data_IF_516759368516
#
_entry.id   IF_516759368516
#
_cell.length_a   1.000
_cell.length_b   1.000
_cell.length_c   1.000
_cell.angle_alpha   90.00
_cell.angle_beta   90.00
_cell.angle_gamma   90.00
#
_symmetry.space_group_name_H-M   'P 1'
#
loop_
_entity.id
_entity.type
_entity.pdbx_description
1 polymer ?
#
# COMPACT_ATOMS: atom_id res chain seq x y z
N UNK A 1 12.72 -3.66 14.26
CA UNK A 1 12.13 -4.94 14.18
C UNK A 1 10.52 -5.24 13.25
N UNK A 2 10.35 -6.55 12.88
CA UNK A 2 9.86 -7.09 12.36
C UNK A 2 8.31 -7.46 12.94
N UNK A 3 7.36 -6.82 12.83
CA UNK A 3 6.03 -7.29 13.90
C UNK A 3 5.71 -8.22 13.44
N UNK A 4 5.69 -8.95 12.18
CA UNK A 4 4.98 -10.42 11.74
C UNK A 4 6.72 -11.13 11.02
N UNK A 5 6.27 -12.85 11.21
CA UNK A 5 7.22 -13.56 10.20
C UNK A 5 6.46 -14.04 9.58
N UNK A 6 7.17 -14.71 8.51
CA UNK A 6 6.40 -15.83 8.02
C UNK A 6 5.87 -17.19 8.95
N UNK A 7 4.74 -17.48 9.19
CA UNK A 7 4.94 -18.54 10.72
C UNK A 7 2.93 -18.93 9.57
N UNK A 8 3.11 -20.15 9.02
CA UNK A 8 1.66 -20.68 8.35
C UNK A 8 1.32 -21.29 9.34
N UNK A 9 1.60 -22.43 10.71
CA UNK A 9 1.23 -22.59 11.73
C UNK A 9 0.46 -21.65 12.51
N UNK A 10 1.13 -20.81 13.11
CA UNK A 10 0.59 -19.52 13.82
C UNK A 10 -0.54 -18.56 12.52
N UNK A 11 -0.59 -18.42 11.38
CA UNK A 11 -1.58 -18.02 10.80
C UNK A 11 -3.18 -19.00 10.90
N UNK A 12 -3.18 -20.55 10.28
CA UNK A 12 -3.67 -21.14 10.97
C UNK A 12 -4.32 -21.27 12.58
N UNK A 13 -3.58 -20.99 13.20
CA UNK A 13 -4.28 -21.07 14.44
C UNK A 13 -5.48 -19.70 14.77
N UNK A 14 -4.78 -18.29 14.20
CA UNK A 14 -5.06 -16.95 14.07
C UNK A 14 -6.62 -17.33 13.59
N UNK A 15 -6.53 -18.22 12.30
CA UNK A 15 -7.41 -18.50 11.13
C UNK A 15 -8.74 -19.05 12.24
N UNK A 16 -8.34 -19.77 13.30
CA UNK A 16 -9.34 -21.25 13.64
C UNK A 16 -9.76 -20.48 15.11
N UNK A 17 -9.15 -19.15 15.25
CA UNK A 17 -9.55 -18.33 16.73
C UNK A 17 -10.61 -17.22 15.93
N UNK A 18 -10.13 -17.23 15.00
CA UNK A 18 -11.68 -15.96 14.10
C UNK A 18 -12.60 -17.00 13.53
N UNK A 19 -12.54 -18.05 13.75
CA UNK A 19 -14.00 -19.22 13.10
C UNK A 19 -13.80 -19.90 12.05
N UNK A 20 -12.94 -19.04 11.74
CA UNK A 20 -12.20 -19.55 9.75
C UNK A 20 -11.09 -21.34 10.23
N UNK A 21 -11.41 -22.04 10.32
CA UNK A 21 -10.23 -23.48 10.94
C UNK A 21 -10.31 -24.32 9.45
N UNK A 22 -11.68 -24.08 8.41
CA UNK A 22 -11.53 -24.55 7.26
C UNK A 22 -11.55 -23.81 6.04
N UNK A 23 -11.01 -22.52 6.41
CA UNK A 23 -10.65 -21.92 5.63
C UNK A 23 -11.65 -21.05 5.20
N UNK A 24 -11.95 -20.49 4.19
CA UNK A 24 -12.39 -19.57 2.86
C UNK A 24 -12.06 -19.41 1.77
N UNK A 25 -13.14 -18.91 1.06
CA UNK A 25 -12.91 -18.28 -0.04
C UNK A 25 -12.85 -16.80 -0.52
N UNK A 26 -12.04 -15.68 -1.42
CA UNK A 26 -11.52 -14.29 -1.23
C UNK A 26 -11.55 -13.95 -2.57
N UNK A 27 -11.97 -13.47 -3.39
CA UNK A 27 -11.04 -12.54 -4.62
C UNK A 27 -9.94 -11.34 -4.21
N UNK A 28 -8.90 -11.38 -4.51
CA UNK A 28 -7.67 -10.71 -4.88
C UNK A 28 -7.45 -9.66 -6.39
N UNK A 29 -8.19 -8.47 -6.20
CA UNK A 29 -8.21 -7.41 -7.23
C UNK A 29 -6.28 -7.19 -6.94
N UNK A 30 -5.67 -7.55 -8.07
CA UNK A 30 -4.67 -6.47 -8.68
C UNK A 30 -4.63 -5.99 -10.51
N UNK A 31 -3.45 -6.52 -11.19
CA UNK A 31 -3.67 -6.28 -12.67
C UNK A 31 -2.54 -7.29 -13.50
N UNK A 32 -2.83 -7.58 -14.31
CA UNK A 32 -2.39 -8.41 -15.39
C UNK A 32 -1.54 -7.41 -16.18
N UNK A 33 -1.67 -5.68 -16.30
CA UNK A 33 -1.02 -5.02 -17.05
C UNK A 33 0.59 -4.67 -16.61
N UNK A 34 0.49 -4.54 -15.21
CA UNK A 34 2.50 -4.38 -14.78
C UNK A 34 2.26 -5.98 -14.22
N UNK A 35 3.88 -6.79 -14.15
CA UNK A 35 4.07 -8.15 -14.07
C UNK A 35 4.35 -7.76 -12.59
N UNK A 36 4.62 -6.98 -11.90
CA UNK A 36 5.01 -6.77 -10.58
C UNK A 36 3.89 -7.22 -9.96
N UNK A 37 2.83 -6.47 -10.42
CA UNK A 37 1.34 -6.63 -9.46
C UNK A 37 1.19 -8.12 -9.71
N UNK A 38 0.73 -8.95 -11.31
CA UNK A 38 0.38 -10.06 -11.37
C UNK A 38 1.39 -10.85 -10.28
N UNK A 39 2.18 -11.21 -10.40
CA UNK A 39 3.63 -11.74 -10.10
C UNK A 39 3.24 -11.89 -8.24
N UNK A 40 3.34 -10.58 -7.79
CA UNK A 40 2.82 -10.40 -6.02
C UNK A 40 1.44 -11.25 -5.56
N UNK A 41 0.76 -10.92 -6.66
CA UNK A 41 -0.78 -11.60 -6.56
C UNK A 41 -0.63 -13.78 -6.25
N UNK A 42 -0.10 -13.83 -7.68
CA UNK A 42 0.20 -15.29 -7.40
C UNK A 42 0.99 -15.56 -5.93
N UNK A 43 2.02 -15.12 -6.10
CA UNK A 43 2.73 -15.49 -4.61
C UNK A 43 1.95 -15.29 -3.30
N UNK A 44 1.10 -14.19 -3.65
CA UNK A 44 -0.35 -13.93 -2.17
C UNK A 44 -1.00 -15.24 -2.19
N UNK A 45 -1.59 -15.75 -3.74
CA UNK A 45 -2.85 -16.81 -4.02
C UNK A 45 -1.95 -18.18 -3.20
N UNK A 46 -0.81 -17.96 -3.65
CA UNK A 46 0.05 -19.82 -3.28
C UNK A 46 0.03 -19.86 -1.93
N UNK A 47 1.05 -18.48 -1.14
CA UNK A 47 0.69 -18.54 0.39
C UNK A 47 -0.46 -18.53 1.29
N UNK A 48 -1.49 -18.15 0.88
CA UNK A 48 -3.14 -17.98 1.49
C UNK A 48 -3.36 -19.28 1.14
N UNK A 49 -2.93 -20.16 0.02
CA UNK A 49 -3.41 -21.16 -0.42
C UNK A 49 -3.21 -22.53 0.94
N UNK A 50 -1.82 -22.17 1.32
CA UNK A 50 -1.38 -23.29 2.30
C UNK A 50 -1.90 -22.73 4.31
N UNK A 51 -3.03 -21.75 3.81
CA UNK A 51 -3.79 -21.89 5.16
C UNK A 51 -4.96 -21.91 4.65
N UNK A 52 -5.54 -22.63 3.86
CA UNK A 52 -6.65 -22.62 3.60
C UNK A 52 -7.73 -21.40 3.03
N UNK A 53 -7.05 -20.30 2.18
CA UNK A 53 -7.69 -19.63 1.76
C UNK A 53 -7.55 -19.60 0.46
N UNK A 54 -8.77 -19.75 -0.12
CA UNK A 54 -8.82 -20.25 -2.01
C UNK A 54 -9.12 -18.92 -2.47
N UNK A 55 -8.33 -18.19 -3.16
CA UNK A 55 -7.67 -16.82 -3.60
C UNK A 55 -8.10 -16.76 -5.41
N UNK A 56 -9.30 -15.92 -5.59
CA UNK A 56 -9.64 -16.14 -6.93
C UNK A 56 -9.09 -14.51 -7.26
N UNK A 57 -8.09 -14.98 -8.34
CA UNK A 57 -7.72 -13.43 -8.72
C UNK A 57 -8.15 -12.38 -9.67
N UNK A 58 -8.53 -11.53 -9.70
CA UNK A 58 -8.97 -10.30 -10.65
C UNK A 58 -8.18 -9.49 -11.29
N UNK A 59 -7.71 -9.74 -12.60
CA UNK A 59 -6.57 -9.43 -13.00
C UNK A 59 -7.36 -8.35 -14.74
N UNK A 60 -7.88 -7.16 -13.85
CA UNK A 60 -8.40 -6.42 -15.21
C UNK A 60 -7.00 -5.28 -15.68
N UNK A 61 -7.06 -4.59 -16.70
CA UNK A 61 -6.25 -3.60 -16.89
C UNK A 61 -6.30 -2.41 -15.65
N UNK A 62 -5.19 -1.27 -15.39
CA UNK A 62 -4.66 -0.80 -14.67
C UNK A 62 -6.09 0.49 -14.24
N UNK A 63 -6.60 1.06 -15.56
CA UNK A 63 -7.80 1.30 -15.19
C UNK A 63 -8.93 1.45 -14.66
N UNK A 64 -9.66 0.16 -15.18
CA UNK A 64 -10.63 -0.56 -14.81
C UNK A 64 -10.45 -1.32 -12.88
N UNK A 65 -8.87 -1.75 -12.49
CA UNK A 65 -8.20 -1.85 -11.70
C UNK A 65 -8.81 -0.79 -10.81
N UNK A 66 -8.58 0.11 -10.56
CA UNK A 66 -8.15 1.81 -10.23
C UNK A 66 -10.16 1.83 -10.01
N UNK A 67 -10.75 1.88 -10.84
CA UNK A 67 -12.50 2.22 -10.79
C UNK A 67 -12.44 1.06 -9.71
N UNK A 68 -12.72 0.01 -10.06
CA UNK A 68 -13.00 -1.40 -8.92
C UNK A 68 -12.74 -0.73 -7.46
N UNK A 69 -11.24 -0.54 -7.49
CA UNK A 69 -10.69 -0.36 -5.80
C UNK A 69 -11.21 1.05 -5.79
N UNK A 70 -11.75 2.32 -6.23
CA UNK A 70 -12.52 3.49 -5.66
C UNK A 70 -13.65 2.74 -5.45
N UNK A 71 -14.47 2.12 -5.80
CA UNK A 71 -15.86 1.43 -5.50
C UNK A 71 -15.59 0.44 -4.47
N UNK A 72 -14.66 -0.19 -3.97
CA UNK A 72 -14.80 -1.17 -2.64
C UNK A 72 -15.12 -2.53 -3.38
N UNK A 73 -15.01 -2.61 -4.74
CA UNK A 73 -15.64 -3.99 -5.08
C UNK A 73 -14.67 -5.26 -5.57
N UNK A 74 -13.88 -5.77 -3.96
CA UNK A 74 -12.76 -6.83 -3.89
C UNK A 74 -13.23 -6.95 -2.56
N UNK A 75 -12.52 -8.38 -2.45
CA UNK A 75 -12.10 -8.59 -0.95
C UNK A 75 -10.79 -8.17 -0.47
N UNK A 76 -9.57 -8.07 -1.40
CA UNK A 76 -8.83 -7.60 -0.79
C UNK A 76 -7.69 -7.12 -2.02
N UNK A 77 -6.59 -6.35 -2.19
CA UNK A 77 -6.10 -5.60 -3.33
C UNK A 77 -4.80 -6.16 -3.39
N UNK A 78 -3.66 -5.97 -4.37
CA UNK A 78 -2.64 -5.62 -4.63
C UNK A 78 -2.22 -4.22 -4.15
N UNK A 79 -1.87 -4.08 -3.77
CA UNK A 79 -1.57 -1.98 -3.67
C UNK A 79 -0.12 -1.61 -4.01
N UNK A 80 0.24 -0.97 -5.05
CA UNK A 80 1.74 -0.33 -5.08
C UNK A 80 1.37 1.63 -5.38
N UNK A 81 1.94 1.72 -4.06
CA UNK A 81 2.08 3.31 -4.66
C UNK A 81 3.25 4.10 -3.75
N UNK A 82 3.15 5.12 -3.44
CA UNK A 82 3.97 6.25 -2.88
C UNK A 82 2.96 6.85 -2.29
N UNK A 83 3.60 7.86 -0.82
CA UNK A 83 3.30 8.84 -0.48
C UNK A 83 3.00 10.30 -1.61
N UNK A 84 2.25 11.06 -1.24
CA UNK A 84 2.36 12.40 -2.12
C UNK A 84 3.64 13.50 -2.12
N UNK A 85 4.15 13.16 -0.83
CA UNK A 85 5.33 14.47 -0.24
C UNK A 85 6.04 13.54 0.50
N UNK A 86 6.76 14.51 0.74
CA UNK A 86 8.04 13.67 1.98
C UNK A 86 8.00 14.26 3.67
N UNK A 87 6.84 14.07 4.04
CA UNK A 87 6.58 14.54 5.28
C UNK A 87 5.83 13.04 5.61
N UNK A 88 5.94 12.49 7.34
CA UNK A 88 4.61 11.69 7.63
C UNK A 88 2.93 11.67 7.23
N UNK A 89 3.20 13.02 7.22
CA UNK A 89 1.35 13.18 7.22
C UNK A 89 1.48 12.44 5.48
N UNK A 90 1.75 11.98 4.70
CA UNK A 90 1.69 11.17 3.39
C UNK A 90 1.28 10.09 3.64
N UNK A 91 1.20 9.50 4.86
CA UNK A 91 0.46 8.12 5.33
C UNK A 91 -0.59 8.00 5.75
N UNK A 92 -1.62 9.19 5.67
CA UNK A 92 -2.80 9.99 5.11
C UNK A 92 -3.66 9.16 3.88
N UNK A 93 -3.15 9.42 2.78
CA UNK A 93 -3.31 8.47 1.79
C UNK A 93 -3.49 6.97 1.88
N UNK A 94 -2.95 6.31 3.17
CA UNK A 94 -2.98 4.87 2.85
C UNK A 94 -3.55 4.57 4.31
N UNK A 95 -3.78 5.46 5.12
CA UNK A 95 -4.71 4.73 6.14
C UNK A 95 -5.73 5.86 7.16
N UNK A 96 -5.60 7.32 5.89
CA UNK A 96 -6.90 7.90 7.11
C UNK A 96 -7.94 7.10 6.39
N UNK A 97 -8.88 7.30 6.92
CA UNK A 97 -10.49 6.34 6.84
C UNK A 97 -11.26 7.16 6.79
N UNK A 98 -11.14 8.57 7.15
CA UNK A 98 -11.94 9.66 7.36
C UNK A 98 -12.18 10.44 5.83
N UNK A 99 -10.73 10.33 5.06
CA UNK A 99 -10.77 10.79 3.53
C UNK A 99 -11.73 9.96 2.40
N UNK A 100 -11.88 10.28 1.67
CA UNK A 100 -12.71 9.79 0.33
C UNK A 100 -12.68 8.40 -0.14
N UNK A 101 -13.03 8.01 -0.56
CA UNK A 101 -12.61 6.06 -0.64
C UNK A 101 -11.69 6.65 -1.80
N UNK A 102 -10.55 5.78 -1.60
CA UNK A 102 -9.17 5.55 -2.55
C UNK A 102 -8.31 3.76 -2.43
N UNK A 103 -8.60 3.92 -3.76
CA UNK A 103 -8.01 2.64 -3.88
C UNK A 103 -6.53 2.20 -3.80
N UNK A 104 -6.09 3.34 -3.50
CA UNK A 104 -4.91 3.18 -2.06
C UNK A 104 -4.77 2.79 -1.03
N UNK A 105 -6.51 2.82 -0.35
CA UNK A 105 -6.86 2.35 0.85
C UNK A 105 -7.43 1.47 1.34
N UNK A 106 -7.35 0.61 2.30
CA UNK A 106 -8.48 0.14 2.34
C UNK A 106 -10.21 0.62 2.56
N UNK A 107 -10.93 -0.18 1.68
CA UNK A 107 -12.38 0.68 1.74
C UNK A 107 -12.85 0.39 3.00
N UNK A 108 -13.50 1.47 3.16
CA UNK A 108 -14.30 1.46 4.55
C UNK A 108 -13.35 0.79 5.89
N UNK A 109 -12.41 1.10 5.49
CA UNK A 109 -11.41 1.00 6.79
C UNK A 109 -12.00 2.41 7.53
N UNK A 110 -12.50 2.42 9.11
CA UNK A 110 -12.33 3.91 9.91
C UNK A 110 -11.95 3.63 11.42
N UNK A 111 -10.81 4.19 11.22
CA UNK A 111 -10.79 4.21 12.87
C UNK A 111 -10.22 5.75 13.56
N UNK A 112 -10.80 6.42 14.58
CA UNK A 112 -11.19 7.52 15.17
C UNK A 112 -9.55 8.23 15.60
N UNK A 113 -9.00 7.32 16.30
CA UNK A 113 -7.60 7.45 16.95
C UNK A 113 -7.07 7.68 15.54
N UNK A 114 -6.60 6.74 14.78
CA UNK A 114 -5.68 7.11 13.32
C UNK A 114 -5.95 8.64 12.89
N UNK A 115 -7.18 8.72 12.43
CA UNK A 115 -7.55 10.06 12.37
C UNK A 115 -7.32 11.56 13.49
N UNK A 116 -7.42 10.98 14.49
CA UNK A 116 -6.92 12.03 15.43
C UNK A 116 -5.42 12.31 15.92
N UNK A 117 -5.00 11.00 15.45
CA UNK A 117 -3.10 10.90 15.38
C UNK A 117 -2.89 11.87 14.25
N UNK A 118 -3.52 12.36 12.89
CA UNK A 118 -3.18 12.60 11.96
C UNK A 118 -3.27 13.81 11.94
N UNK A 119 -4.67 14.24 12.21
CA UNK A 119 -5.11 16.03 12.49
C UNK A 119 -3.86 16.78 13.56
N UNK A 120 -3.75 15.94 14.95
CA UNK A 120 -2.75 16.01 15.76
C UNK A 120 -1.23 16.28 15.31
N UNK A 121 -0.76 15.48 13.90
CA UNK A 121 0.42 15.28 14.12
C UNK A 121 0.54 16.53 12.81
N UNK A 122 -0.49 17.03 12.18
CA UNK A 122 -0.59 18.08 10.99
C UNK A 122 -0.27 19.39 11.91
N UNK A 123 -0.70 19.65 13.12
CA UNK A 123 -0.93 20.60 13.66
C UNK A 123 0.61 21.02 15.05
N UNK A 124 0.89 20.07 14.93
CA UNK A 124 1.97 19.91 15.91
C UNK A 124 3.42 20.76 15.41
N UNK A 125 4.35 21.62 15.51
CA UNK A 125 4.98 21.79 15.00
C UNK A 125 6.54 21.83 15.36
N UNK A 126 6.74 20.65 17.18
CA UNK A 126 7.54 20.71 17.49
C UNK A 126 8.17 19.11 16.47
N UNK A 127 9.29 19.05 16.34
CA UNK A 127 9.58 17.98 15.76
C UNK A 127 9.58 16.39 16.36
N UNK A 128 9.89 16.68 17.87
CA UNK A 128 10.02 15.34 18.96
C UNK A 128 8.78 15.05 19.39
N UNK A 129 8.00 16.01 19.96
CA UNK A 129 6.11 15.94 19.67
C UNK A 129 5.60 15.30 18.65
N UNK A 130 5.83 15.72 17.18
CA UNK A 130 5.31 15.19 16.45
C UNK A 130 5.39 13.57 16.40
N UNK A 131 6.99 13.14 16.28
CA UNK A 131 7.74 12.09 16.32
C UNK A 131 6.64 10.81 17.22
N UNK A 132 6.39 11.17 18.08
CA UNK A 132 5.84 10.30 19.08
C UNK A 132 4.84 10.21 19.03
N UNK A 133 3.70 11.50 18.31
CA UNK A 133 2.34 11.20 17.89
C UNK A 133 2.28 10.14 16.32
N UNK A 134 3.45 9.94 15.57
CA UNK A 134 3.33 9.08 15.16
C UNK A 134 3.96 8.11 15.08
N UNK A 135 4.95 7.80 15.93
CA UNK A 135 5.30 6.70 16.57
C UNK A 135 3.76 5.69 17.41
N UNK A 136 2.38 6.82 17.73
CA UNK A 136 1.23 6.09 18.58
C UNK A 136 1.07 5.64 17.11
N UNK A 137 0.93 6.29 16.18
CA UNK A 137 0.03 6.25 15.01
C UNK A 137 0.67 4.79 14.12
N UNK A 138 1.55 4.67 13.92
CA UNK A 138 2.71 3.44 13.40
C UNK A 138 2.21 2.61 14.19
N UNK A 139 1.82 2.50 15.90
CA UNK A 139 1.78 1.37 16.79
C UNK A 139 -0.23 0.81 16.33
N UNK A 140 -0.93 1.69 16.10
CA UNK A 140 -2.09 1.87 16.00
C UNK A 140 -2.06 0.99 14.95
N UNK A 141 -1.75 1.42 13.48
CA UNK A 141 -1.64 0.93 12.46
C UNK A 141 -1.27 -0.76 12.42
N UNK A 142 -0.31 -0.70 13.00
CA UNK A 142 0.22 -2.48 13.15
C UNK A 142 -0.45 -3.40 13.88
N UNK A 143 -0.81 -2.66 14.72
CA UNK A 143 -2.39 -3.13 15.86
C UNK A 143 -3.67 -3.67 15.11
N UNK A 144 -3.91 -2.83 14.12
CA UNK A 144 -5.43 -2.89 13.34
C UNK A 144 -4.68 -3.75 12.06
N UNK A 145 -3.77 -3.72 11.11
CA UNK A 145 -3.37 -4.00 10.33
C UNK A 145 -4.24 -3.79 8.87
N UNK A 146 -4.88 -2.56 8.87
CA UNK A 146 -5.25 -2.14 7.33
C UNK A 146 -4.40 -2.14 6.28
N UNK A 147 -3.62 -2.20 6.49
CA UNK A 147 -2.51 -1.91 5.13
C UNK A 147 -1.58 -3.05 5.47
N UNK A 148 -1.06 -4.40 4.96
CA UNK A 148 0.04 -5.32 4.93
C UNK A 148 0.91 -4.99 4.34
N UNK A 149 1.82 -4.46 4.67
CA UNK A 149 3.46 -3.87 4.00
C UNK A 149 4.23 -5.00 3.50
N UNK A 150 4.22 -5.18 2.40
CA UNK A 150 5.28 -6.35 1.63
C UNK A 150 6.16 -6.45 1.27
N UNK A 151 6.94 -5.34 0.53
CA UNK A 151 7.96 -4.84 0.21
C UNK A 151 8.60 -3.03 -0.37
N UNK A 152 9.44 -2.48 -0.39
CA UNK A 152 10.06 -1.61 -1.12
C UNK A 152 10.29 -2.11 -2.12
N UNK A 153 10.04 -1.16 -3.34
CA UNK A 153 10.74 -1.70 -4.68
C UNK A 153 11.74 -0.35 -5.08
N UNK A 154 11.92 -0.62 -6.11
CA UNK A 154 13.24 0.15 -7.03
C UNK A 154 11.90 0.86 -8.17
N UNK A 155 11.92 1.92 -8.39
CA UNK A 155 11.46 2.97 -9.32
C UNK A 155 12.66 3.45 -10.59
N UNK A 156 12.44 2.68 -11.70
CA UNK A 156 13.64 3.23 -12.67
C UNK A 156 13.13 3.90 -13.86
N UNK A 157 13.61 4.75 -14.20
CA UNK A 157 13.12 4.96 -15.71
C UNK A 157 14.85 4.80 -16.19
N UNK A 158 14.30 4.59 -17.59
CA UNK A 158 15.46 4.26 -18.54
C UNK A 158 15.20 5.66 -20.13
N UNK A 159 16.32 6.21 -20.35
CA UNK A 159 16.16 6.96 -21.54
C UNK A 159 17.92 6.54 -22.44
N UNK A 160 17.59 7.40 -23.65
CA UNK A 160 18.78 7.15 -24.48
C UNK A 160 20.09 8.10 -23.56
N UNK A 161 21.25 7.57 -24.49
CA UNK A 161 22.04 8.62 -23.95
C UNK A 161 22.45 9.61 -24.27
N UNK A 162 21.70 10.32 -25.36
CA UNK A 162 21.61 11.34 -25.88
C UNK A 162 20.43 12.55 -25.43
N UNK A 163 20.17 11.96 -24.32
CA UNK A 163 19.42 12.60 -23.57
C UNK A 163 19.99 12.84 -22.09
N UNK A 164 20.07 14.29 -22.16
CA UNK A 164 20.91 14.70 -20.34
C UNK A 164 19.68 15.61 -19.84
N UNK A 165 19.92 15.84 -18.56
CA UNK A 165 19.12 16.89 -17.64
C UNK A 165 17.86 15.77 -16.71
N UNK A 166 17.74 14.95 -17.44
CA UNK A 166 16.74 13.82 -16.56
C UNK A 166 17.04 13.26 -15.45
N UNK A 167 16.38 13.72 -13.96
CA UNK A 167 16.25 13.05 -13.26
C UNK A 167 14.88 12.34 -12.44
N UNK A 168 15.30 11.10 -11.78
CA UNK A 168 14.33 10.50 -11.69
C UNK A 168 14.20 11.11 -10.04
N UNK A 169 12.87 11.69 -9.73
CA UNK A 169 13.25 12.48 -7.94
C UNK A 169 13.06 11.27 -7.00
N UNK A 170 14.21 11.44 -6.23
CA UNK A 170 14.21 10.24 -5.18
C UNK A 170 12.35 10.49 -4.09
N UNK A 171 12.46 8.94 -3.39
CA UNK A 171 11.90 8.59 -2.37
C UNK A 171 10.00 8.94 -3.33
N UNK A 172 9.37 9.26 -2.69
CA UNK A 172 8.27 9.07 -2.35
C UNK A 172 7.43 10.07 -4.18
N UNK A 173 8.45 10.77 -4.17
CA UNK A 173 8.16 11.83 -5.79
C UNK A 173 8.57 11.46 -6.88
N UNK A 174 9.08 9.80 -6.90
CA UNK A 174 9.49 9.04 -8.06
C UNK A 174 8.34 9.12 -9.21
N UNK A 175 7.47 9.57 -8.91
CA UNK A 175 5.92 9.62 -9.92
C UNK A 175 5.77 10.60 -10.39
N UNK A 176 6.42 12.31 -9.98
CA UNK A 176 6.71 13.09 -10.43
C UNK A 176 7.75 13.44 -11.30
N UNK A 177 8.26 12.86 -11.25
CA UNK A 177 9.66 13.06 -12.14
C UNK A 177 9.60 13.39 -13.49
N UNK A 178 8.23 13.48 -14.25
CA UNK A 178 7.81 14.36 -15.14
C UNK A 178 8.15 15.57 -14.95
N UNK A 179 8.12 16.40 -13.90
CA UNK A 179 8.23 17.81 -13.72
C UNK A 179 9.90 18.23 -14.07
N UNK A 180 10.41 16.88 -13.95
CA UNK A 180 12.02 17.69 -14.22
C UNK A 180 11.98 17.85 -16.33
N UNK A 181 10.82 17.40 -17.04
CA UNK A 181 10.72 17.44 -18.52
C UNK A 181 11.70 18.78 -18.90
N UNK A 182 11.65 19.91 -18.33
CA UNK A 182 11.92 21.25 -18.60
C UNK A 182 13.71 21.47 -18.47
N UNK A 183 13.88 20.69 -17.66
CA UNK A 183 15.53 20.63 -17.50
C UNK A 183 16.09 19.47 -18.97
N UNK A 184 15.31 19.02 -19.76
CA UNK A 184 15.64 17.41 -20.78
C UNK A 184 16.63 18.56 -22.22
N UNK A 185 18.09 18.11 -22.13
CA UNK A 185 18.37 18.01 -23.39
C UNK A 185 18.62 17.29 -24.49
N UNK A 186 18.66 17.39 -25.60
CA UNK A 186 18.61 16.60 -26.51
C UNK A 186 20.23 16.98 -27.18
N UNK A 187 21.12 16.06 -27.18
CA UNK A 187 22.25 16.48 -27.48
C UNK A 187 23.76 15.56 -27.37
#
# INVERSE_FOLDING_TARGET
QNRWSYDPDKAKSLMKEAGHANGFSATLLSTAQYGMHKNTAEVVQQNLAAIGINVKLNLPDWAKRVSIGNQGQYDFAVMGSAGDFNDPDALTKFMDGSLAASYARSYGFKDARISELFAKGRQEANFEKRKVLYAELQQRALDLAPVIPINWRAQGYGYQNYLSGFTNIPGFLTFFSGMVIENIEIG
#
